data_IF_706017592009
#
_entry.id   IF_706017592009
#
_cell.length_a   1.000
_cell.length_b   1.000
_cell.length_c   1.000
_cell.angle_alpha   90.00
_cell.angle_beta   90.00
_cell.angle_gamma   90.00
#
_symmetry.space_group_name_H-M   'P 1'
#
loop_
_entity.id
_entity.type
_entity.pdbx_description
1 polymer ?
#
# COMPACT_ATOMS: atom_id res chain seq x y z
N UNK A 1 15.72 17.19 -5.44
CA UNK A 1 14.61 18.17 -4.61
C UNK A 1 12.99 17.92 -4.60
N UNK A 2 12.52 18.02 -5.69
CA UNK A 2 10.92 17.95 -5.98
C UNK A 2 10.30 16.66 -5.00
N UNK A 3 11.10 15.80 -5.38
CA UNK A 3 10.44 14.53 -3.93
C UNK A 3 10.54 14.84 -2.50
N UNK A 4 12.51 14.97 -2.30
CA UNK A 4 12.18 15.61 -0.45
C UNK A 4 11.23 16.54 -0.82
N UNK A 5 10.74 17.75 -1.21
CA UNK A 5 10.15 18.89 -0.92
C UNK A 5 8.42 18.31 -0.65
N UNK A 6 8.11 17.46 -1.32
CA UNK A 6 6.75 16.83 -1.68
C UNK A 6 6.06 16.70 -0.48
N UNK A 7 7.15 15.24 0.26
CA UNK A 7 6.35 14.06 1.15
C UNK A 7 7.50 14.59 2.52
N UNK A 8 6.80 14.36 3.36
CA UNK A 8 7.37 14.14 5.09
C UNK A 8 8.48 13.39 4.52
N UNK A 9 9.19 14.23 5.76
CA UNK A 9 10.58 13.49 6.14
C UNK A 9 10.35 11.98 6.33
N UNK A 10 9.41 11.55 6.84
CA UNK A 10 9.44 10.15 7.21
C UNK A 10 9.16 9.39 5.72
N UNK A 11 8.62 9.90 5.10
CA UNK A 11 7.99 9.34 3.54
C UNK A 11 9.01 9.40 2.69
N UNK A 12 9.84 10.76 2.84
CA UNK A 12 11.05 10.76 1.82
C UNK A 12 11.97 9.49 2.55
N UNK A 13 12.54 9.60 3.84
CA UNK A 13 13.31 8.47 3.84
C UNK A 13 12.74 7.60 3.49
N UNK A 14 11.70 6.63 3.96
CA UNK A 14 11.05 5.11 3.80
C UNK A 14 11.08 5.28 2.05
N UNK A 15 10.86 6.02 1.37
CA UNK A 15 11.15 6.17 -0.17
C UNK A 15 12.88 5.58 -0.43
N UNK A 16 13.92 6.32 0.12
CA UNK A 16 14.94 6.36 -0.16
C UNK A 16 15.46 4.99 0.24
N UNK A 17 14.96 4.36 1.57
CA UNK A 17 15.44 3.36 1.99
C UNK A 17 14.69 1.88 1.16
N UNK A 18 13.93 2.19 0.48
CA UNK A 18 13.32 1.32 -0.59
C UNK A 18 14.31 1.00 -1.80
N UNK A 19 14.63 1.99 -2.01
CA UNK A 19 15.27 2.36 -3.29
C UNK A 19 17.23 2.04 -3.02
N UNK A 20 17.33 2.04 -1.53
CA UNK A 20 18.51 1.38 -1.49
C UNK A 20 18.98 -0.22 -1.40
N UNK A 21 17.34 -0.82 -0.60
CA UNK A 21 17.37 -1.88 -0.37
C UNK A 21 17.15 -2.76 -2.23
N UNK A 22 16.50 -1.83 -3.24
CA UNK A 22 16.83 -2.46 -4.23
C UNK A 22 18.20 -2.66 -4.84
N UNK A 23 18.96 -1.61 -4.71
CA UNK A 23 20.68 -2.04 -4.75
C UNK A 23 20.85 -3.32 -3.73
N UNK A 24 20.56 -3.26 -2.82
CA UNK A 24 21.26 -4.52 -1.82
C UNK A 24 20.90 -5.91 -2.87
N UNK A 25 19.53 -5.92 -3.28
CA UNK A 25 18.83 -7.39 -3.38
C UNK A 25 19.69 -7.49 -5.43
N UNK A 26 19.92 -6.54 -5.67
CA UNK A 26 20.73 -6.27 -7.02
C UNK A 26 22.14 -7.03 -6.58
N UNK A 27 22.67 -6.94 -5.55
CA UNK A 27 23.73 -7.30 -5.63
C UNK A 27 23.64 -8.93 -4.98
N UNK A 28 22.53 -8.98 -4.16
CA UNK A 28 22.41 -10.66 -3.54
C UNK A 28 22.20 -11.48 -5.31
N UNK A 29 21.77 -10.92 -5.96
CA UNK A 29 21.03 -11.92 -7.27
C UNK A 29 22.15 -11.55 -8.40
N UNK A 30 23.10 -11.05 -8.62
CA UNK A 30 24.13 -10.69 -9.18
C UNK A 30 23.05 -10.00 -10.95
N UNK A 31 22.04 -8.70 -9.99
CA UNK A 31 20.92 -7.80 -10.92
C UNK A 31 21.75 -6.50 -10.99
N UNK A 32 22.94 -6.23 -10.48
CA UNK A 32 22.91 -4.65 -10.56
C UNK A 32 22.59 -3.77 -11.40
N UNK A 33 22.32 -4.03 -12.64
CA UNK A 33 21.72 -3.37 -13.83
C UNK A 33 20.62 -3.03 -14.13
N UNK A 34 19.97 -3.73 -13.55
CA UNK A 34 18.31 -3.15 -13.26
C UNK A 34 17.65 -3.00 -12.18
N UNK A 35 18.59 -3.57 -11.26
CA UNK A 35 18.02 -3.57 -9.91
C UNK A 35 19.28 -2.09 -8.76
N UNK A 36 18.97 -1.37 -9.74
CA UNK A 36 20.01 -0.60 -8.49
C UNK A 36 19.20 0.36 -7.72
N UNK A 37 20.32 1.22 -7.10
CA UNK A 37 19.39 2.66 -6.28
C UNK A 37 19.06 3.42 -7.20
N UNK A 38 19.06 3.82 -8.63
CA UNK A 38 18.68 4.46 -8.96
C UNK A 38 17.80 3.89 -10.46
N UNK A 39 17.44 2.89 -10.17
CA UNK A 39 16.86 2.13 -11.73
C UNK A 39 15.59 2.47 -11.31
N UNK A 40 14.94 3.82 -11.38
CA UNK A 40 13.46 4.05 -11.25
C UNK A 40 13.39 5.35 -11.93
N UNK A 41 11.99 5.51 -12.53
CA UNK A 41 11.40 6.64 -13.74
C UNK A 41 11.18 7.37 -12.85
N UNK A 42 11.25 9.10 -13.42
CA UNK A 42 10.95 9.73 -12.70
C UNK A 42 9.88 10.90 -13.74
N UNK A 43 8.62 10.92 -13.89
CA UNK A 43 7.89 11.78 -14.69
C UNK A 43 7.84 13.12 -14.33
N UNK A 44 7.61 13.71 -15.08
CA UNK A 44 7.39 15.40 -14.39
C UNK A 44 6.20 15.60 -15.18
N UNK A 45 4.77 16.11 -14.54
CA UNK A 45 3.85 16.61 -15.67
C UNK A 45 3.50 18.04 -15.13
N UNK A 46 3.43 18.64 -16.39
CA UNK A 46 3.12 20.19 -16.41
C UNK A 46 4.53 20.89 -15.66
N UNK A 47 4.13 22.11 -15.22
CA UNK A 47 5.20 22.93 -14.56
C UNK A 47 5.01 23.08 -13.50
N UNK A 48 5.79 23.22 -12.40
CA UNK A 48 5.95 23.56 -10.52
C UNK A 48 5.74 24.92 -10.72
N UNK A 49 3.95 24.68 -10.25
CA UNK A 49 3.36 25.80 -9.92
C UNK A 49 2.71 25.82 -8.77
N UNK A 50 2.74 27.41 -7.71
CA UNK A 50 1.77 27.68 -6.57
C UNK A 50 0.52 27.80 -7.31
N UNK A 51 -0.17 27.75 -8.38
CA UNK A 51 -1.62 27.82 -8.76
C UNK A 51 -2.04 27.31 -9.85
N UNK A 52 -1.29 27.09 -10.62
CA UNK A 52 -1.76 26.08 -12.04
C UNK A 52 -1.23 24.03 -11.20
N UNK A 53 -2.46 23.37 -11.94
CA UNK A 53 -1.91 22.26 -11.49
C UNK A 53 -0.83 21.42 -12.30
N UNK A 54 -0.04 20.64 -11.68
CA UNK A 54 1.18 20.01 -11.85
C UNK A 54 1.29 18.78 -11.12
N UNK A 55 2.31 17.67 -11.37
CA UNK A 55 2.53 16.27 -10.46
C UNK A 55 3.92 15.93 -11.11
N UNK A 56 4.07 14.79 -10.01
CA UNK A 56 4.92 14.13 -11.08
C UNK A 56 4.77 12.42 -10.40
N UNK A 57 5.65 11.63 -11.00
CA UNK A 57 5.58 9.97 -10.59
C UNK A 57 7.05 9.63 -10.43
N UNK A 58 7.11 8.75 -9.51
CA UNK A 58 8.50 7.90 -9.31
C UNK A 58 7.74 6.40 -9.48
N UNK A 59 8.55 5.45 -10.35
CA UNK A 59 8.10 4.49 -10.41
C UNK A 59 9.25 3.49 -10.64
N UNK A 60 9.40 2.24 -10.32
CA UNK A 60 10.30 1.37 -10.47
C UNK A 60 9.94 0.09 -9.54
N UNK A 61 11.01 -0.85 -9.71
CA UNK A 61 11.13 -1.93 -8.65
C UNK A 61 10.73 -1.36 -6.98
N UNK A 62 9.34 -2.28 -6.54
CA UNK A 62 8.99 -1.99 -5.12
C UNK A 62 8.36 -0.54 -5.24
N UNK A 63 8.39 0.22 -5.56
CA UNK A 63 8.00 1.75 -5.84
C UNK A 63 7.26 2.56 -6.96
N UNK A 64 6.10 2.76 -6.39
CA UNK A 64 4.83 3.47 -7.36
C UNK A 64 4.84 4.78 -6.69
N UNK A 65 4.73 6.37 -6.76
CA UNK A 65 4.92 7.29 -6.25
C UNK A 65 3.94 8.05 -7.62
N UNK A 66 2.99 8.69 -7.02
CA UNK A 66 1.89 9.10 -7.66
C UNK A 66 1.74 10.74 -6.88
N UNK A 67 1.90 11.79 -7.29
CA UNK A 67 1.71 12.66 -6.65
C UNK A 67 1.37 14.17 -7.61
N UNK A 68 -0.01 15.01 -7.07
CA UNK A 68 -0.60 15.66 -7.79
C UNK A 68 -0.62 17.09 -6.93
N UNK A 69 -0.59 18.28 -7.82
CA UNK A 69 -0.71 19.84 -6.70
C UNK A 69 -1.56 20.49 -7.68
N UNK A 70 -2.86 21.01 -6.82
CA UNK A 70 -3.75 21.31 -7.06
C UNK A 70 -4.11 22.69 -6.34
N UNK A 71 -3.83 23.69 -6.56
CA UNK A 71 -4.62 24.89 -5.70
C UNK A 71 -3.87 25.20 -4.18
N UNK A 72 -3.17 24.28 -4.06
CA UNK A 72 -1.91 24.43 -2.55
C UNK A 72 -2.39 23.03 -1.88
N UNK A 73 -3.23 21.92 -2.58
CA UNK A 73 -3.53 20.88 -2.33
C UNK A 73 -2.47 19.79 -2.68
N UNK A 74 -2.10 18.73 -2.18
CA UNK A 74 -1.10 17.70 -2.53
C UNK A 74 -2.13 16.07 -2.46
N UNK A 75 -1.72 15.68 -3.77
CA UNK A 75 -2.53 14.54 -3.37
C UNK A 75 -1.65 13.45 -3.98
N UNK A 76 -1.28 12.70 -2.81
CA UNK A 76 -0.43 11.32 -2.98
C UNK A 76 -1.24 9.98 -2.98
N UNK A 77 -1.79 9.82 -3.96
CA UNK A 77 -2.72 8.05 -4.15
C UNK A 77 -2.93 7.97 -5.63
N UNK A 78 -2.69 6.93 -6.08
CA UNK A 78 -2.17 5.79 -5.64
C UNK A 78 -0.43 6.15 -5.40
N UNK A 79 -0.56 5.31 -4.38
CA UNK A 79 1.12 4.68 -3.60
C UNK A 79 1.60 2.91 -3.13
N UNK A 80 2.30 2.44 -4.03
CA UNK A 80 2.92 1.39 -3.79
C UNK A 80 4.24 1.49 -3.44
N UNK A 81 4.51 1.03 -2.29
CA UNK A 81 5.93 0.64 -1.49
C UNK A 81 5.87 -0.67 -1.50
N UNK A 82 7.26 -1.44 -1.80
CA UNK A 82 7.45 -2.81 -1.55
C UNK A 82 9.16 -3.01 -1.29
N UNK A 83 9.47 -3.92 -0.69
CA UNK A 83 10.80 -4.59 -0.99
C UNK A 83 10.89 -6.07 -0.83
N UNK A 84 11.94 -6.59 -1.31
CA UNK A 84 12.35 -7.93 -1.54
C UNK A 84 14.35 -7.80 -1.24
N UNK A 85 14.64 -8.69 -0.12
CA UNK A 85 14.21 -8.40 0.85
C UNK A 85 13.71 -7.30 1.54
N UNK A 86 13.03 -7.50 2.39
CA UNK A 86 12.98 -5.62 3.26
C UNK A 86 13.90 -5.50 4.66
N UNK A 87 14.77 -5.86 4.64
CA UNK A 87 15.59 -5.85 5.36
C UNK A 87 17.35 -5.86 4.61
N UNK A 88 18.74 -5.40 4.85
CA UNK A 88 19.64 -5.80 4.50
C UNK A 88 20.50 -5.93 5.99
N UNK A 89 21.37 -7.27 5.98
CA UNK A 89 22.09 -7.62 7.20
C UNK A 89 23.66 -7.71 6.82
N UNK A 90 23.99 -7.14 5.84
CA UNK A 90 25.53 -6.96 5.15
C UNK A 90 25.80 -5.98 4.35
N UNK A 91 26.69 -5.82 4.20
CA UNK A 91 27.38 -4.83 3.23
C UNK A 91 26.95 -3.30 3.05
N UNK A 92 27.33 -2.41 2.41
CA UNK A 92 26.67 -0.96 2.42
C UNK A 92 25.85 -0.65 3.42
N UNK A 93 24.46 -1.23 3.13
CA UNK A 93 23.12 -1.16 3.93
C UNK A 93 22.66 -1.97 4.98
N UNK A 94 23.92 -2.46 5.68
CA UNK A 94 24.06 -3.32 6.56
C UNK A 94 22.46 -2.61 8.33
N UNK A 95 22.13 -3.38 8.36
CA UNK A 95 21.00 -2.99 9.13
C UNK A 95 19.89 -2.06 9.26
N UNK A 96 19.81 -1.73 7.41
CA UNK A 96 18.47 -0.85 7.23
C UNK A 96 17.42 -2.01 7.14
N UNK A 97 16.02 -1.62 7.73
CA UNK A 97 14.79 -2.24 7.78
C UNK A 97 13.90 -1.69 7.24
N UNK A 98 12.85 -1.55 6.44
CA UNK A 98 11.61 -1.16 6.26
C UNK A 98 10.45 -2.02 6.77
N UNK A 99 9.17 -1.26 6.86
CA UNK A 99 7.48 -2.20 7.00
C UNK A 99 7.75 -2.43 8.12
N UNK A 100 8.35 -2.58 8.82
CA UNK A 100 8.48 -3.39 10.38
C UNK A 100 7.04 -2.94 11.14
N UNK A 101 6.95 -1.21 10.97
CA UNK A 101 5.63 -0.73 11.73
C UNK A 101 4.39 -1.05 11.22
N UNK A 102 4.46 -1.45 10.03
CA UNK A 102 3.28 -1.96 9.50
C UNK A 102 2.62 -3.53 9.38
N UNK A 103 3.92 -4.66 9.75
CA UNK A 103 3.88 -5.59 9.93
C UNK A 103 3.24 -5.64 11.63
N UNK A 104 4.02 -5.04 12.60
CA UNK A 104 3.51 -4.98 14.00
C UNK A 104 2.18 -4.48 14.31
N UNK A 105 2.04 -3.80 13.27
CA UNK A 105 0.55 -2.81 13.68
C UNK A 105 -0.16 -3.71 13.64
N UNK A 106 -0.49 -3.92 12.03
CA UNK A 106 -1.13 -5.09 11.90
C UNK A 106 -1.13 -6.26 12.84
N UNK A 107 -0.49 -7.11 12.75
CA UNK A 107 -0.75 -7.96 13.80
C UNK A 107 -1.18 -7.85 15.45
N UNK A 108 -0.68 -6.36 15.56
CA UNK A 108 -0.80 -6.14 17.12
C UNK A 108 -2.60 -5.54 17.33
N UNK A 109 -3.74 -5.35 16.19
CA UNK A 109 -4.70 -5.40 15.61
C UNK A 109 -5.14 -6.19 15.64
N UNK A 110 -4.84 -7.20 14.91
CA UNK A 110 -5.66 -8.36 14.65
C UNK A 110 -5.36 -9.84 16.32
N UNK A 111 -4.08 -9.34 16.45
CA UNK A 111 -3.81 -9.74 17.97
C UNK A 111 -5.37 -9.31 19.37
N UNK A 112 -5.42 -8.19 19.26
CA UNK A 112 -6.62 -7.24 20.27
C UNK A 112 -8.12 -8.26 19.89
N UNK A 113 -8.01 -8.62 18.73
CA UNK A 113 -9.49 -9.11 18.09
C UNK A 113 -10.02 -9.92 19.61
N UNK A 114 -11.42 -10.07 19.78
CA UNK A 114 -11.94 -11.20 19.77
C UNK A 114 -12.38 -12.31 19.24
N UNK A 115 -12.55 -13.26 19.74
CA UNK A 115 -12.82 -14.51 18.53
C UNK A 115 -13.92 -14.18 17.94
N UNK A 116 -14.95 -13.87 18.55
CA UNK A 116 -15.84 -13.37 16.74
C UNK A 116 -15.37 -12.59 16.10
N UNK A 117 -14.78 -11.49 16.58
CA UNK A 117 -14.23 -10.46 15.92
C UNK A 117 -12.81 -11.42 14.85
N UNK A 118 -12.02 -12.11 15.08
CA UNK A 118 -11.19 -12.67 14.54
C UNK A 118 -11.71 -13.57 13.18
N UNK A 119 -12.83 -14.22 13.83
CA UNK A 119 -13.73 -15.66 12.68
C UNK A 119 -14.25 -13.92 11.33
N UNK A 120 -14.62 -12.83 12.29
CA UNK A 120 -15.28 -11.70 11.34
C UNK A 120 -14.41 -11.24 10.07
N UNK A 121 -13.15 -11.01 10.69
CA UNK A 121 -12.07 -10.58 10.12
C UNK A 121 -11.23 -11.92 9.02
N UNK A 122 -11.50 -12.34 9.10
CA UNK A 122 -10.48 -13.75 8.60
C UNK A 122 -11.59 -14.33 7.37
N UNK A 123 -10.55 -14.19 6.42
CA UNK A 123 -10.87 -14.50 4.84
C UNK A 123 -10.57 -16.06 4.49
N UNK A 124 -9.32 -15.80 4.57
CA UNK A 124 -8.95 -17.47 4.69
C UNK A 124 -7.35 -17.95 5.31
N UNK A 125 -7.24 -18.80 5.73
CA UNK A 125 -6.44 -19.42 6.87
C UNK A 125 -5.08 -19.62 5.74
N UNK A 126 -5.08 -20.15 4.72
CA UNK A 126 -3.46 -19.89 3.70
C UNK A 126 -3.70 -18.94 2.96
N UNK A 127 -2.19 -18.43 2.77
CA UNK A 127 -1.84 -17.34 1.24
C UNK A 127 -2.16 -17.89 0.09
N UNK A 128 -2.03 -19.52 -0.12
CA UNK A 128 -1.39 -20.30 -1.29
C UNK A 128 -2.49 -21.80 -1.60
N UNK A 129 -3.32 -21.67 -0.42
CA UNK A 129 -4.06 -22.71 -0.30
C UNK A 129 -5.33 -22.52 -0.59
N UNK A 130 -5.81 -24.00 -0.74
CA UNK A 130 -7.78 -23.99 -1.88
C UNK A 130 -8.65 -23.28 -0.73
N UNK A 131 -8.55 -22.53 0.26
CA UNK A 131 -9.58 -22.34 0.87
C UNK A 131 -9.81 -20.53 0.65
N UNK A 132 -8.74 -20.16 -0.13
CA UNK A 132 -8.70 -18.78 -0.97
C UNK A 132 -9.88 -18.72 -1.41
N UNK A 133 -10.99 -17.74 -1.71
CA UNK A 133 -11.64 -17.17 -3.06
C UNK A 133 -11.32 -17.12 -4.42
N UNK A 134 -12.30 -17.75 -5.06
CA UNK A 134 -12.09 -17.80 -6.26
C UNK A 134 -11.54 -16.11 -7.29
N UNK A 135 -10.63 -15.84 -7.51
CA UNK A 135 -9.96 -14.97 -8.34
C UNK A 135 -8.86 -14.14 -7.17
N UNK A 136 -8.80 -14.31 -6.07
CA UNK A 136 -8.60 -13.52 -5.18
C UNK A 136 -6.49 -13.58 -5.39
N UNK A 137 -6.16 -14.51 -5.89
CA UNK A 137 -4.81 -14.29 -6.13
C UNK A 137 -4.51 -14.29 -7.63
N UNK A 138 -3.50 -12.92 -7.51
CA UNK A 138 -2.86 -12.45 -8.89
C UNK A 138 -1.89 -12.93 -9.40
N UNK A 139 -1.32 -13.07 -10.85
CA UNK A 139 -0.47 -13.68 -10.87
C UNK A 139 0.78 -12.74 -10.77
N UNK A 140 0.72 -11.21 -10.63
CA UNK A 140 1.86 -9.91 -11.20
C UNK A 140 1.46 -9.65 -9.58
N UNK A 141 0.41 -9.68 -8.55
CA UNK A 141 0.59 -8.86 -7.49
C UNK A 141 0.46 -10.01 -5.96
N UNK A 142 0.61 -10.88 -6.11
CA UNK A 142 -0.53 -11.92 -5.09
C UNK A 142 -1.29 -11.31 -4.68
N UNK A 143 -1.73 -11.08 -3.21
CA UNK A 143 -3.36 -10.82 -2.64
C UNK A 143 -3.63 -9.83 -3.23
N UNK A 144 -2.85 -8.95 -3.30
CA UNK A 144 -3.15 -7.17 -3.82
C UNK A 144 -4.43 -7.46 -4.93
N UNK A 145 -5.80 -6.97 -4.42
CA UNK A 145 -6.57 -6.66 -4.99
C UNK A 145 -6.86 -5.01 -5.57
N UNK A 146 -6.00 -4.21 -5.25
CA UNK A 146 -5.86 -2.99 -5.78
C UNK A 146 -4.30 -2.80 -6.17
N UNK A 147 -4.16 -4.00 -6.89
CA UNK A 147 -2.40 -3.87 -7.09
C UNK A 147 -2.05 -4.01 -8.63
N UNK A 148 -1.12 -4.55 -9.40
CA UNK A 148 -1.10 -4.11 -11.26
C UNK A 148 -1.97 -4.65 -11.83
N UNK A 149 -2.38 -3.55 -12.94
CA UNK A 149 -3.87 -4.24 -13.93
C UNK A 149 -4.91 -4.29 -13.15
N UNK A 150 -5.02 -3.96 -12.12
CA UNK A 150 -6.21 -3.79 -11.11
C UNK A 150 -7.03 -2.48 -11.32
N UNK A 151 -6.95 -1.71 -12.70
CA UNK A 151 -6.85 0.21 -12.30
C UNK A 151 -9.03 -0.19 -12.39
N UNK A 152 -9.07 0.72 -11.90
CA UNK A 152 -10.96 1.04 -11.66
C UNK A 152 -11.49 -0.54 -11.55
N UNK A 153 -11.19 -1.47 -10.58
CA UNK A 153 -11.86 -2.54 -10.22
C UNK A 153 -12.11 -2.46 -8.99
N UNK A 154 -13.81 -2.45 -9.17
CA UNK A 154 -15.11 -2.86 -8.08
C UNK A 154 -14.29 -3.77 -6.97
N UNK A 155 -13.82 -3.01 -5.71
CA UNK A 155 -13.36 -4.53 -4.55
C UNK A 155 -14.32 -4.15 -3.40
N UNK A 156 -14.90 -5.42 -3.36
CA UNK A 156 -16.17 -5.44 -2.31
C UNK A 156 -15.31 -5.48 -1.00
N UNK A 157 -16.05 -4.86 0.04
CA UNK A 157 -16.33 -4.79 1.55
C UNK A 157 -16.21 -5.92 2.03
N UNK A 158 -15.37 -6.48 2.71
CA UNK A 158 -14.54 -7.25 3.03
C UNK A 158 -13.99 -7.76 4.21
N UNK A 159 -14.81 -8.25 5.70
CA UNK A 159 -14.00 -8.72 7.02
C UNK A 159 -15.03 -7.95 7.69
N UNK A 160 -14.35 -7.53 9.20
CA UNK A 160 -14.75 -6.83 10.02
C UNK A 160 -14.91 -5.31 9.92
N UNK A 161 -16.03 -4.62 10.11
CA UNK A 161 -16.87 -3.63 10.05
C UNK A 161 -16.06 -2.96 11.56
N UNK A 162 -16.12 -1.61 11.31
CA UNK A 162 -15.70 -0.71 11.97
C UNK A 162 -16.28 -0.30 13.20
N UNK A 163 -17.46 -0.74 12.88
CA UNK A 163 -19.03 -0.23 13.93
C UNK A 163 -18.66 -1.05 14.64
N UNK A 164 -17.98 -2.43 14.78
CA UNK A 164 -18.25 -3.82 15.62
C UNK A 164 -16.59 -3.87 16.22
N UNK A 165 -16.37 -2.71 16.08
CA UNK A 165 -14.25 -2.28 16.85
C UNK A 165 -15.48 -1.68 18.26
N UNK A 166 -14.51 -1.76 19.55
CA UNK A 166 -13.97 -1.28 20.30
C UNK A 166 -13.39 0.45 19.99
N UNK A 167 -13.54 1.17 21.52
CA UNK A 167 -12.82 2.16 21.14
C UNK A 167 -11.67 1.90 21.00
N UNK A 168 -10.47 1.45 21.93
CA UNK A 168 -9.55 0.97 21.86
C UNK A 168 -8.78 0.03 20.12
N UNK A 169 -9.49 -0.74 19.85
CA UNK A 169 -9.29 -1.37 18.66
C UNK A 169 -9.37 -0.11 17.30
N UNK A 170 -10.11 0.59 17.43
CA UNK A 170 -10.47 1.95 16.56
C UNK A 170 -9.08 2.73 17.02
N UNK A 171 -8.96 3.35 17.64
CA UNK A 171 -7.68 3.88 18.05
C UNK A 171 -6.11 3.60 17.23
N UNK A 172 -6.26 2.00 17.42
CA UNK A 172 -5.06 0.71 16.82
C UNK A 172 -5.10 0.84 15.44
N UNK A 173 -6.54 0.71 14.83
CA UNK A 173 -6.78 0.99 12.79
C UNK A 173 -6.67 2.49 12.33
N UNK A 174 -6.72 3.52 13.42
CA UNK A 174 -5.90 4.79 12.94
C UNK A 174 -4.33 4.89 12.72
N UNK A 175 -4.27 4.27 14.25
CA UNK A 175 -2.63 4.54 14.42
C UNK A 175 -2.11 3.49 13.14
N UNK A 176 -2.55 2.61 12.78
CA UNK A 176 -2.24 1.99 11.53
C UNK A 176 -2.13 2.26 10.17
N UNK A 177 -3.62 2.78 10.48
CA UNK A 177 -3.64 3.40 8.59
C UNK A 177 -2.70 5.20 8.67
N UNK A 178 -2.37 5.54 9.60
CA UNK A 178 -1.44 6.98 9.90
C UNK A 178 -0.29 6.46 9.29
N UNK A 179 0.52 5.40 9.40
CA UNK A 179 1.77 4.36 8.77
C UNK A 179 1.58 4.46 7.77
N UNK A 180 1.03 4.04 7.03
CA UNK A 180 0.34 3.89 5.70
C UNK A 180 0.18 5.48 4.97
N UNK A 181 0.14 6.33 5.57
CA UNK A 181 -0.02 7.86 4.86
C UNK A 181 1.21 8.61 5.49
N UNK A 182 1.96 8.05 6.16
CA UNK A 182 3.42 9.05 6.68
C UNK A 182 3.79 9.57 5.56
N UNK A 183 3.54 9.17 4.44
CA UNK A 183 4.69 10.01 3.13
C UNK A 183 3.59 11.59 2.71
N UNK A 184 2.25 11.82 3.76
CA UNK A 184 1.90 12.69 3.55
C UNK A 184 2.40 14.05 4.40
N UNK A 185 2.61 15.42 3.78
CA UNK A 185 2.81 16.97 4.64
C UNK A 185 1.90 17.06 5.85
N UNK A 186 2.36 17.50 7.02
CA UNK A 186 1.93 17.00 8.28
C UNK A 186 -0.06 17.71 8.13
N UNK A 187 -0.47 19.17 7.27
CA UNK A 187 -1.59 19.24 7.04
C UNK A 187 -2.44 18.17 6.26
N UNK A 188 -1.65 17.95 4.96
CA UNK A 188 -2.56 16.97 4.34
C UNK A 188 -2.82 15.41 5.10
N UNK A 189 -1.50 15.06 5.71
CA UNK A 189 -1.87 13.98 6.87
C UNK A 189 -2.89 14.55 7.84
N UNK A 190 -3.37 15.44 8.03
CA UNK A 190 -4.45 15.60 8.92
C UNK A 190 -5.86 15.52 8.45
N UNK A 191 -5.99 16.52 7.58
CA UNK A 191 -6.67 16.08 6.38
C UNK A 191 -7.56 15.19 6.09
N UNK A 192 -6.65 14.33 5.86
CA UNK A 192 -6.72 13.18 5.06
C UNK A 192 -7.55 11.81 6.65
N UNK A 193 -6.80 12.22 7.65
CA UNK A 193 -7.07 10.98 8.44
C UNK A 193 -8.62 11.74 9.26
N UNK A 194 -8.50 13.46 9.37
CA UNK A 194 -9.90 13.46 9.72
C UNK A 194 -10.96 13.07 8.75
N UNK A 195 -10.63 13.08 7.36
CA UNK A 195 -12.02 12.30 6.49
C UNK A 195 -11.92 10.78 6.82
N UNK A 196 -11.25 10.21 7.05
CA UNK A 196 -11.13 8.61 7.35
C UNK A 196 -11.84 8.34 8.55
N UNK A 197 -11.20 9.17 9.76
CA UNK A 197 -11.90 9.28 10.54
C UNK A 197 -14.03 9.15 10.65
N UNK A 198 -14.59 9.96 9.94
CA UNK A 198 -15.65 10.26 10.04
C UNK A 198 -16.33 9.09 9.02
N UNK A 199 -15.45 8.14 8.58
CA UNK A 199 -15.85 6.89 7.78
C UNK A 199 -15.79 5.56 8.49
N UNK A 200 -15.02 5.79 9.96
CA UNK A 200 -14.46 4.90 10.62
C UNK A 200 -15.54 3.11 11.01
N UNK A 201 -16.82 3.89 11.21
CA UNK A 201 -17.90 2.89 10.83
C UNK A 201 -18.54 2.14 9.77
N UNK A 202 -17.86 2.56 8.74
CA UNK A 202 -17.20 2.11 8.02
C UNK A 202 -16.35 1.45 7.05
N UNK A 203 -15.44 1.65 7.78
CA UNK A 203 -14.42 1.00 7.30
C UNK A 203 -13.95 -0.81 7.96
N UNK A 204 -14.06 -1.63 7.10
CA UNK A 204 -13.89 -2.94 7.11
C UNK A 204 -11.89 -3.13 7.09
N UNK A 205 -11.88 -4.14 7.62
CA UNK A 205 -10.87 -5.06 7.85
C UNK A 205 -10.67 -6.56 7.90
N UNK A 206 -9.75 -6.53 6.51
CA UNK A 206 -9.89 -8.02 6.61
C UNK A 206 -8.40 -8.51 6.70
N UNK A 207 -7.80 -10.14 6.96
CA UNK A 207 -7.69 -10.78 7.40
C UNK A 207 -6.87 -11.90 6.39
N UNK A 208 -6.22 -12.28 5.60
CA UNK A 208 -5.81 -13.76 5.40
C UNK A 208 -4.16 -14.21 5.64
N UNK A 209 -4.11 -15.60 6.10
CA UNK A 209 -2.97 -16.39 6.46
C UNK A 209 -2.84 -16.42 8.04
N UNK A 210 -1.24 -16.30 8.32
CA UNK A 210 -1.00 -16.33 9.97
C UNK A 210 -1.59 -15.17 10.51
N UNK A 211 -1.32 -15.70 12.30
CA UNK A 211 -1.56 -14.37 12.84
C UNK A 211 -0.41 -14.31 14.16
N UNK A 212 0.83 -15.20 13.50
CA UNK A 212 1.70 -15.50 14.17
C UNK A 212 2.65 -14.53 13.81
N UNK A 213 3.89 -13.88 14.66
CA UNK A 213 5.23 -13.49 14.37
C UNK A 213 5.96 -14.47 13.45
N UNK A 214 6.58 -13.52 12.39
CA UNK A 214 7.17 -14.39 11.86
C UNK A 214 6.72 -15.55 10.75
N UNK A 215 5.28 -15.44 10.28
CA UNK A 215 4.59 -16.23 9.44
C UNK A 215 4.16 -15.02 8.45
N UNK A 216 4.08 -15.62 7.15
CA UNK A 216 3.10 -14.72 6.14
C UNK A 216 1.84 -14.56 6.20
N UNK A 217 1.71 -13.11 5.80
CA UNK A 217 -0.14 -13.03 6.17
C UNK A 217 -0.37 -11.98 5.14
N UNK A 218 -1.37 -11.21 4.96
CA UNK A 218 -2.01 -10.38 3.93
C UNK A 218 -2.69 -9.84 5.07
N UNK A 219 -3.32 -8.40 4.89
CA UNK A 219 -4.34 -7.71 4.99
C UNK A 219 -4.45 -6.27 4.50
N UNK A 220 -6.00 -6.31 4.81
CA UNK A 220 -6.63 -4.91 4.18
C UNK A 220 -7.36 -4.09 4.86
N UNK A 221 -7.47 -3.09 5.01
CA UNK A 221 -8.17 -1.60 5.40
C UNK A 221 -8.95 -1.01 4.23
N UNK A 222 -10.52 -0.97 3.82
CA UNK A 222 -11.18 -0.65 3.14
C UNK A 222 -11.92 0.25 3.61
N UNK A 223 -12.34 1.42 3.33
CA UNK A 223 -13.47 2.01 3.65
C UNK A 223 -13.95 2.79 1.66
N UNK A 224 -15.13 3.89 2.41
CA UNK A 224 -15.58 4.43 1.21
C UNK A 224 -14.93 5.39 0.84
N UNK A 225 -13.71 5.77 1.10
CA UNK A 225 -12.47 6.95 1.01
C UNK A 225 -11.12 6.23 1.23
N UNK A 226 -10.86 5.07 1.21
CA UNK A 226 -8.86 4.83 1.52
C UNK A 226 -9.45 2.89 1.62
N UNK A 227 -8.54 2.89 0.89
CA UNK A 227 -7.85 1.36 0.81
C UNK A 227 -6.50 1.22 0.50
N UNK A 228 -6.36 0.36 1.92
CA UNK A 228 -4.75 -0.16 2.07
C UNK A 228 -4.97 -1.57 2.02
N UNK A 229 -3.24 -1.88 1.26
CA UNK A 229 -3.35 -3.64 1.40
C UNK A 229 -2.07 -3.47 1.97
N UNK A 230 -1.51 -5.05 2.67
CA UNK A 230 -0.23 -5.28 3.15
C UNK A 230 -0.05 -6.78 2.31
N UNK A 231 0.75 -7.32 2.34
CA UNK A 231 0.91 -8.87 1.54
C UNK A 231 2.48 -9.03 1.95
N UNK A 232 2.55 -10.38 2.32
CA UNK A 232 3.47 -10.96 2.45
C UNK A 232 3.96 -11.51 0.83
N UNK A 233 4.95 -11.47 0.05
CA UNK A 233 4.81 -12.10 -0.92
C UNK A 233 5.97 -13.39 -1.50
N UNK A 234 5.39 -14.37 -2.41
CA UNK A 234 6.70 -15.35 -3.02
C UNK A 234 7.47 -14.69 -4.01
N UNK A 235 8.92 -15.08 -3.72
CA UNK A 235 9.87 -14.42 -4.31
C UNK A 235 10.01 -14.66 -5.83
N UNK A 236 10.26 -12.85 -6.10
CA UNK A 236 10.41 -12.61 -8.05
C UNK A 236 11.94 -12.60 -8.31
N UNK A 237 12.90 -11.77 -7.34
CA UNK A 237 14.31 -12.17 -7.77
C UNK A 237 14.68 -13.34 -6.57
N UNK A 238 14.29 -13.62 -5.33
CA UNK A 238 14.42 -14.12 -4.53
C UNK A 238 13.92 -15.81 -4.97
N UNK A 239 14.13 -16.86 -4.51
CA UNK A 239 14.21 -18.50 -4.97
C UNK A 239 13.25 -19.18 -4.04
N UNK A 240 12.29 -18.00 -3.12
CA UNK A 240 11.31 -18.82 -2.47
C UNK A 240 9.95 -18.87 -3.58
N UNK A 241 9.21 -20.03 -3.77
CA UNK A 241 7.93 -19.61 -4.26
C UNK A 241 6.87 -19.78 -3.31
N UNK A 242 7.04 -20.08 -2.30
CA UNK A 242 6.19 -19.41 -0.75
C UNK A 242 6.35 -18.31 -0.40
N UNK A 243 5.18 -17.24 0.14
CA UNK A 243 4.96 -16.23 0.66
C UNK A 243 6.42 -16.66 2.02
N UNK A 244 7.02 -15.43 2.04
CA UNK A 244 7.85 -15.35 3.36
C UNK A 244 7.56 -13.68 3.77
N UNK A 245 8.02 -13.27 5.19
CA UNK A 245 7.75 -12.18 5.76
C UNK A 245 9.21 -11.22 5.31
N UNK A 246 9.88 -11.49 4.63
CA UNK A 246 11.11 -10.66 4.00
C UNK A 246 10.45 -9.91 2.64
N UNK A 247 9.50 -10.31 2.04
CA UNK A 247 8.58 -9.72 0.83
C UNK A 247 7.85 -9.22 1.18
N UNK A 248 7.90 -7.60 1.18
CA UNK A 248 6.09 -7.07 1.67
C UNK A 248 6.30 -6.50 -0.01
N UNK A 249 4.98 -6.04 0.12
CA UNK A 249 4.62 -5.30 -0.86
C UNK A 249 2.85 -4.76 0.07
N UNK A 250 2.94 -3.15 -0.40
CA UNK A 250 1.95 -2.41 -0.08
C UNK A 250 1.55 -1.40 -1.17
N UNK A 251 0.19 -1.24 -0.55
CA UNK A 251 -0.39 -0.55 -1.52
C UNK A 251 -1.28 0.88 -0.29
N UNK A 252 -1.83 2.23 -1.15
CA UNK A 252 -2.85 2.74 -0.72
C UNK A 252 -3.36 3.24 -2.34
N UNK A 253 -4.55 3.30 -1.61
CA UNK A 253 -5.70 4.20 -3.09
C UNK A 253 -6.77 4.87 -2.20
N UNK A 254 -7.36 6.12 -3.10
CA UNK A 254 -8.40 6.61 -2.85
C UNK A 254 -9.32 6.48 -3.48
N UNK A 255 -10.12 5.44 -3.42
CA UNK A 255 -11.29 5.32 -3.87
C UNK A 255 -12.35 6.18 -3.96
N UNK A 256 -12.82 6.01 -5.15
CA UNK A 256 -13.57 7.07 -5.56
C UNK A 256 -13.17 9.00 -5.39
N UNK A 257 -11.67 8.52 -5.31
CA UNK A 257 -10.69 10.03 -5.36
C UNK A 257 -10.03 10.35 -6.62
N UNK A 258 -10.44 9.64 -7.59
CA UNK A 258 -10.07 9.43 -9.11
C UNK A 258 -8.52 9.10 -8.89
N UNK A 259 -8.27 8.09 -8.54
CA UNK A 259 -6.82 7.91 -8.23
C UNK A 259 -6.14 7.37 -9.33
N UNK A 260 -6.71 6.75 -10.21
CA UNK A 260 -6.02 6.44 -11.64
C UNK A 260 -6.58 7.69 -12.88
N UNK A 261 -7.44 8.57 -12.01
CA UNK A 261 -8.23 9.26 -13.28
C UNK A 261 -9.31 8.41 -13.41
N UNK A 262 -11.03 9.47 -13.78
CA UNK A 262 -12.12 8.89 -14.05
C UNK A 262 -11.66 8.43 -15.64
N UNK A 263 -12.40 7.15 -16.07
CA UNK A 263 -12.51 6.91 -17.04
C UNK A 263 -14.09 7.63 -17.91
N UNK A 264 -14.34 9.26 -18.11
CA UNK A 264 -14.83 9.60 -18.01
C UNK A 264 -15.52 9.47 -19.44
N UNK A 265 -14.37 8.78 -20.41
CA UNK A 265 -14.81 8.46 -22.07
C UNK A 265 -16.33 7.21 -21.76
N UNK A 266 -15.47 6.24 -21.24
CA UNK A 266 -15.89 5.14 -21.36
C UNK A 266 -17.25 4.71 -20.49
N UNK A 267 -17.30 5.54 -19.18
CA UNK A 267 -18.73 5.97 -18.47
C UNK A 267 -19.56 7.04 -19.48
N UNK A 268 -19.34 7.64 -19.94
CA UNK A 268 -19.87 8.17 -21.12
C UNK A 268 -20.42 7.64 -22.31
N UNK A 269 -19.85 6.77 -23.02
CA UNK A 269 -20.49 5.13 -24.10
C UNK A 269 -21.22 4.25 -22.74
N UNK A 270 -21.18 4.48 -21.67
CA UNK A 270 -22.01 2.88 -21.00
C UNK A 270 -23.30 4.21 -20.42
N UNK A 271 -23.39 5.46 -20.38
CA UNK A 271 -24.55 6.09 -19.96
C UNK A 271 -25.37 6.55 -20.10
N UNK A 272 -24.32 7.25 -22.05
CA UNK A 272 -25.35 7.88 -23.01
C UNK A 272 -25.94 7.35 -24.07
N UNK A 273 -26.64 7.08 -24.73
CA UNK A 273 -26.79 6.80 -25.89
C UNK A 273 -26.26 7.65 -26.91
N UNK A 274 -25.53 7.08 -27.91
CA UNK A 274 -24.56 7.41 -29.15
C UNK A 274 -25.84 7.14 -30.28
N UNK A 275 -25.95 8.13 -31.31
CA UNK A 275 -26.51 7.69 -32.82
C UNK A 275 -24.93 7.35 -33.55
#
# INVERSE_FOLDING_TARGET
>A
NVIRSSLSEKGYSKTRDIMKLNEFLGQLVGGEGVLGEWSYIFCLFGEPSKRSPWGWQLFGHHLALNCVFIEGQVIISPTFMGAEPNFADKGKYNGLRVFRDEERKGLDLMGSFSADQKTAALIANSMVGGDLPEGRRQLADGLHLGGAYQDNRIIPYEGLKGNLLSKKQNISLLDLVEEYLCFLPSESLKARMTEIETHLEDTHFCWIGSSKENEPFYYRIQSPVILIEFDHHAGVYLTNTEPQNFHVHTLVRTPNGNDYGIDLIRQHYARTKHE
#
